data_IF_944511903449
#
_entry.id   IF_944511903449
#
_cell.length_a   1.000
_cell.length_b   1.000
_cell.length_c   1.000
_cell.angle_alpha   90.00
_cell.angle_beta   90.00
_cell.angle_gamma   90.00
#
_symmetry.space_group_name_H-M   'P 1'
#
loop_
_entity.id
_entity.type
_entity.pdbx_description
1 polymer ?
#
# COMPACT_ATOMS: atom_id res chain seq x y z
N UNK A 1 11.20 -11.07 -13.63
CA UNK A 1 11.20 -11.45 -12.24
C UNK A 1 11.57 -10.26 -11.42
N UNK A 2 10.58 -10.12 -10.45
CA UNK A 2 10.88 -9.14 -9.52
C UNK A 2 11.96 -9.29 -8.51
N UNK A 3 12.80 -8.54 -7.88
CA UNK A 3 13.62 -9.12 -6.53
C UNK A 3 13.21 -8.11 -5.61
N UNK A 4 12.67 -8.90 -4.45
CA UNK A 4 12.12 -8.70 -3.77
C UNK A 4 13.06 -8.01 -2.23
N UNK A 5 12.75 -7.02 -1.01
CA UNK A 5 14.00 -6.79 -0.47
C UNK A 5 13.30 -7.42 1.37
N UNK A 6 14.13 -7.62 2.44
CA UNK A 6 13.53 -7.80 3.53
C UNK A 6 14.46 -6.64 4.01
N UNK A 7 13.27 -6.23 5.17
CA UNK A 7 12.92 -5.08 5.76
C UNK A 7 13.38 -5.52 7.94
N UNK A 8 14.16 -5.28 8.34
CA UNK A 8 14.89 -5.58 9.28
C UNK A 8 14.89 -4.94 10.08
N UNK A 9 14.54 -5.15 11.63
CA UNK A 9 15.02 -3.96 12.86
C UNK A 9 16.19 -5.29 13.50
N UNK A 10 17.27 -4.23 13.61
CA UNK A 10 18.54 -4.84 14.59
C UNK A 10 18.49 -3.36 15.59
N UNK A 11 20.14 -3.54 16.04
CA UNK A 11 20.03 -2.35 17.24
C UNK A 11 20.20 -1.02 16.82
N UNK A 12 19.79 -1.22 15.26
CA UNK A 12 20.05 0.35 14.75
C UNK A 12 18.87 1.01 14.85
N UNK A 13 19.11 2.56 14.51
CA UNK A 13 18.19 3.51 14.79
C UNK A 13 16.82 3.30 13.67
N UNK A 14 17.39 2.72 12.42
CA UNK A 14 16.38 2.30 11.39
C UNK A 14 16.28 0.87 11.18
N UNK A 15 15.51 0.15 10.17
CA UNK A 15 15.75 -0.95 9.47
C UNK A 15 16.83 -1.24 8.58
N UNK A 16 17.89 -2.56 8.75
CA UNK A 16 18.45 -2.77 7.34
C UNK A 16 18.03 -3.57 6.86
N UNK A 17 18.34 -3.51 5.23
CA UNK A 17 18.03 -4.38 4.12
C UNK A 17 19.04 -5.54 3.14
N UNK A 18 18.36 -6.73 3.64
CA UNK A 18 18.51 -7.54 2.61
C UNK A 18 17.79 -8.64 1.45
N UNK A 19 18.50 -9.09 0.58
CA UNK A 19 17.87 -9.52 -0.96
C UNK A 19 16.87 -10.77 -0.40
N UNK A 20 15.67 -9.70 -0.87
CA UNK A 20 14.40 -11.50 -0.49
C UNK A 20 14.46 -12.06 -1.94
N UNK A 21 13.26 -13.13 -1.66
CA UNK A 21 12.91 -13.89 -3.00
C UNK A 21 13.10 -12.95 -3.79
N UNK A 22 13.28 -13.90 -5.39
CA UNK A 22 12.77 -13.11 -6.63
C UNK A 22 11.33 -14.07 -7.23
N UNK A 23 10.16 -13.26 -7.68
CA UNK A 23 8.87 -13.84 -7.91
C UNK A 23 8.82 -13.16 -9.32
N UNK A 24 8.45 -14.30 -10.02
CA UNK A 24 7.61 -13.81 -11.53
C UNK A 24 6.90 -12.68 -11.66
N UNK A 25 6.80 -12.17 -12.51
CA UNK A 25 6.05 -11.03 -12.98
C UNK A 25 4.64 -12.06 -13.73
N UNK A 26 3.38 -11.81 -13.67
CA UNK A 26 2.44 -12.31 -14.57
C UNK A 26 1.83 -11.20 -15.49
N UNK A 27 1.80 -10.21 -14.98
CA UNK A 27 1.12 -8.83 -16.29
C UNK A 27 2.21 -7.79 -16.03
N UNK A 28 2.15 -7.22 -17.32
CA UNK A 28 2.84 -5.84 -17.42
C UNK A 28 1.60 -4.91 -16.78
N UNK A 29 2.39 -3.76 -16.09
CA UNK A 29 1.71 -2.78 -15.57
C UNK A 29 0.63 -1.87 -16.96
N UNK A 30 0.98 -1.43 -17.94
CA UNK A 30 0.49 -0.83 -19.27
C UNK A 30 -0.41 -2.16 -19.39
N UNK A 31 -1.05 -3.05 -19.02
CA UNK A 31 -2.00 -4.03 -19.43
C UNK A 31 -3.23 -4.04 -18.52
N UNK A 32 -2.62 -4.17 -17.59
CA UNK A 32 -4.14 -3.80 -15.75
C UNK A 32 -5.08 -2.91 -16.37
N UNK A 33 -6.37 -2.69 -16.23
CA UNK A 33 -7.21 -2.11 -16.15
C UNK A 33 -7.90 -2.30 -14.97
N UNK A 34 -8.08 -1.36 -14.01
CA UNK A 34 -8.51 -1.63 -12.48
C UNK A 34 -9.94 -1.96 -12.62
N UNK A 35 -10.67 -1.94 -13.75
CA UNK A 35 -12.15 -2.32 -14.17
C UNK A 35 -12.15 -3.85 -14.08
N UNK A 36 -10.73 -4.65 -14.44
CA UNK A 36 -10.88 -6.33 -14.17
C UNK A 36 -10.48 -7.03 -12.91
N UNK A 37 -10.08 -6.07 -11.97
CA UNK A 37 -9.62 -6.25 -10.67
C UNK A 37 -10.91 -6.12 -9.13
N UNK A 38 -11.04 -6.97 -8.58
CA UNK A 38 -12.03 -6.85 -7.61
C UNK A 38 -11.33 -5.12 -6.44
N UNK A 39 -9.84 -5.71 -6.50
CA UNK A 39 -9.07 -4.58 -5.55
C UNK A 39 -7.84 -3.82 -5.69
N UNK A 40 -7.17 -3.47 -5.17
CA UNK A 40 -5.42 -3.27 -5.45
C UNK A 40 -4.93 -3.44 -4.14
N UNK A 41 -3.84 -3.82 -4.61
CA UNK A 41 -2.69 -4.19 -3.00
C UNK A 41 -1.60 -3.26 -3.54
N UNK A 42 -1.16 -2.96 -2.29
CA UNK A 42 0.76 -1.63 -2.53
C UNK A 42 1.16 -2.48 -1.69
N UNK A 43 2.38 -2.92 -1.72
CA UNK A 43 3.19 -3.42 -0.59
C UNK A 43 4.21 -2.37 -0.40
N UNK A 44 4.75 -2.62 0.29
CA UNK A 44 5.98 -1.58 1.19
C UNK A 44 7.28 -1.84 0.68
N UNK A 45 8.57 -1.60 0.93
CA UNK A 45 9.98 -1.94 1.00
C UNK A 45 10.17 -0.78 0.15
N UNK A 46 10.74 -0.52 -0.51
CA UNK A 46 11.75 0.63 -1.20
C UNK A 46 11.18 0.57 -2.97
N UNK A 47 10.46 0.19 -3.16
CA UNK A 47 9.55 0.05 -4.93
C UNK A 47 8.81 1.09 -4.85
N UNK A 48 7.85 1.64 -3.41
CA UNK A 48 7.20 2.42 -3.81
C UNK A 48 7.79 4.04 -4.17
N UNK A 49 8.58 4.00 -3.93
CA UNK A 49 9.82 5.33 -3.87
C UNK A 49 9.79 5.50 -5.69
N UNK A 50 10.53 4.39 -6.26
CA UNK A 50 10.60 4.70 -7.61
C UNK A 50 9.79 4.47 -8.50
N UNK A 51 8.38 3.61 -8.31
CA UNK A 51 7.54 3.24 -8.94
C UNK A 51 6.30 4.58 -9.26
N UNK A 52 6.59 5.28 -7.99
CA UNK A 52 5.24 6.31 -7.87
C UNK A 52 6.10 7.74 -8.97
N UNK A 53 7.17 7.47 -9.91
CA UNK A 53 8.07 8.44 -11.13
C UNK A 53 7.48 7.90 -12.52
N UNK A 54 6.08 6.67 -12.13
CA UNK A 54 5.84 6.06 -13.56
C UNK A 54 4.09 6.84 -13.93
N UNK A 55 4.21 7.58 -14.84
CA UNK A 55 2.61 8.03 -14.81
C UNK A 55 1.41 6.77 -15.25
N UNK A 56 2.27 6.13 -16.03
CA UNK A 56 0.94 4.80 -15.48
C UNK A 56 0.55 4.33 -14.22
N UNK A 57 1.50 3.98 -13.22
CA UNK A 57 1.44 3.36 -12.05
C UNK A 57 0.59 4.55 -11.44
N UNK A 58 0.83 5.94 -11.57
CA UNK A 58 0.02 7.14 -10.92
C UNK A 58 -1.81 6.60 -11.51
N UNK A 59 -1.97 6.75 -12.79
CA UNK A 59 -2.76 7.00 -13.21
C UNK A 59 -3.67 5.17 -12.87
N UNK A 60 -2.83 4.29 -12.66
CA UNK A 60 -3.60 3.13 -12.63
C UNK A 60 -4.22 3.36 -10.61
N UNK A 61 -3.21 3.44 -9.74
CA UNK A 61 -4.00 3.94 -8.29
C UNK A 61 -5.09 4.79 -8.55
N UNK A 62 -4.95 6.15 -9.11
CA UNK A 62 -6.41 6.84 -9.45
C UNK A 62 -7.41 6.41 -9.82
N UNK A 63 -7.30 5.70 -11.36
CA UNK A 63 -8.31 4.95 -11.55
C UNK A 63 -9.17 3.83 -10.56
N UNK A 64 -8.32 3.13 -9.79
CA UNK A 64 -8.75 2.23 -8.93
C UNK A 64 -9.89 3.08 -7.35
N UNK A 65 -9.00 4.69 -7.19
CA UNK A 65 -9.92 5.61 -6.09
C UNK A 65 -11.29 5.88 -6.71
N UNK A 66 -11.18 5.84 -8.46
CA UNK A 66 -11.96 6.73 -9.07
C UNK A 66 -13.51 5.69 -9.32
N UNK A 67 -12.92 4.70 -9.19
CA UNK A 67 -14.06 3.56 -9.28
C UNK A 67 -14.21 3.11 -7.94
N UNK A 68 -14.15 3.81 -6.49
CA UNK A 68 -14.12 3.29 -5.17
C UNK A 68 -13.88 1.59 -4.63
N UNK A 69 -13.35 1.45 -6.01
CA UNK A 69 -12.80 -0.26 -5.40
C UNK A 69 -11.69 -0.23 -4.07
N UNK A 70 -11.81 -1.24 -3.26
CA UNK A 70 -10.64 -1.78 -2.23
C UNK A 70 -9.75 -1.49 -2.83
N UNK A 71 -8.95 -0.84 -1.89
CA UNK A 71 -7.07 -0.67 -1.77
C UNK A 71 -7.14 -1.23 -0.46
N UNK A 72 -5.29 -2.13 -0.75
CA UNK A 72 -4.95 -1.93 0.88
C UNK A 72 -3.40 -1.58 0.18
N UNK A 73 -2.56 -0.73 1.26
CA UNK A 73 -1.88 -0.50 1.23
C UNK A 73 -0.99 -0.65 2.74
N UNK A 74 0.44 -0.92 2.42
CA UNK A 74 1.34 -1.41 3.57
C UNK A 74 2.79 -0.44 3.39
N UNK A 75 3.27 -0.26 4.60
CA UNK A 75 4.47 0.18 4.95
C UNK A 75 4.51 1.87 4.34
N UNK A 76 5.84 1.35 3.29
CA UNK A 76 6.23 2.93 2.37
C UNK A 76 5.08 2.78 1.48
N UNK A 77 4.24 1.34 1.03
CA UNK A 77 3.30 1.82 -0.04
C UNK A 77 2.73 3.03 -0.51
N UNK A 78 2.01 4.14 0.95
CA UNK A 78 1.50 5.20 0.94
C UNK A 78 2.06 6.26 -0.16
N UNK A 79 3.79 6.07 -0.08
CA UNK A 79 4.62 7.07 -0.67
C UNK A 79 3.95 6.93 -1.93
N UNK A 80 3.36 5.59 -2.70
CA UNK A 80 2.95 6.02 -4.21
C UNK A 80 1.03 7.18 -3.74
N UNK A 81 0.57 6.60 -3.07
CA UNK A 81 -0.77 7.07 -2.78
C UNK A 81 -0.92 8.47 -2.74
N UNK A 82 0.23 9.19 -2.28
CA UNK A 82 0.94 10.60 -1.84
C UNK A 82 1.38 11.27 -3.10
N UNK A 83 1.57 10.20 -3.87
CA UNK A 83 2.32 10.84 -5.08
C UNK A 83 0.84 11.20 -6.27
N UNK A 84 0.15 10.12 -5.99
CA UNK A 84 -1.14 9.67 -7.03
C UNK A 84 -2.27 11.06 -6.51
N UNK A 85 -2.07 11.53 -5.50
CA UNK A 85 -3.08 12.74 -4.54
C UNK A 85 -4.52 12.31 -4.59
N UNK A 86 -4.18 11.00 -4.15
CA UNK A 86 -5.67 10.61 -3.53
C UNK A 86 -6.33 10.43 -2.11
N UNK A 87 -5.25 10.96 -1.31
CA UNK A 87 -4.96 10.76 0.19
C UNK A 87 -5.70 11.87 1.07
N UNK A 88 -6.57 12.87 0.35
CA UNK A 88 -6.98 14.35 0.47
C UNK A 88 -7.96 13.86 1.86
N UNK A 89 -8.06 13.99 2.79
CA UNK A 89 -9.38 13.71 3.58
C UNK A 89 -10.01 12.35 3.68
N UNK A 90 -8.50 11.69 3.93
CA UNK A 90 -8.35 10.75 4.74
C UNK A 90 -7.57 10.19 5.88
N UNK A 91 -8.16 9.05 6.66
CA UNK A 91 -7.79 8.78 7.59
C UNK A 91 -6.20 7.60 7.31
N UNK A 92 -5.45 7.76 7.78
CA UNK A 92 -4.42 6.31 7.47
C UNK A 92 -3.41 6.35 8.12
N UNK A 93 -3.41 5.19 8.47
CA UNK A 93 -1.45 5.13 9.09
C UNK A 93 -0.22 4.62 7.67
N UNK A 94 0.77 4.29 8.64
CA UNK A 94 1.43 4.26 7.05
C UNK A 94 3.51 3.30 7.68
N UNK A 95 4.27 3.44 7.05
CA UNK A 95 5.46 3.55 7.89
C UNK A 95 6.04 4.78 8.65
N UNK A 96 6.28 4.65 10.09
CA UNK A 96 6.10 5.65 10.51
C UNK A 96 6.98 7.27 9.84
N UNK A 97 7.83 6.70 9.74
CA UNK A 97 8.55 7.80 8.22
C UNK A 97 8.25 8.06 7.18
N UNK A 98 7.27 7.68 6.91
CA UNK A 98 6.28 8.06 5.92
C UNK A 98 5.05 9.36 6.32
N UNK A 99 4.96 8.95 7.41
CA UNK A 99 4.00 10.46 8.36
C UNK A 99 4.22 12.13 7.97
N UNK A 100 5.25 12.58 8.00
CA UNK A 100 5.10 13.83 6.88
C UNK A 100 4.52 13.58 5.75
N UNK A 101 4.81 12.67 4.76
CA UNK A 101 4.44 12.73 3.66
C UNK A 101 3.04 12.13 3.05
N UNK A 102 2.29 11.61 4.25
CA UNK A 102 0.52 11.60 4.41
C UNK A 102 -0.11 12.76 4.70
N UNK A 103 0.54 13.66 5.87
CA UNK A 103 0.50 14.92 5.92
C UNK A 103 0.20 16.09 5.06
N UNK A 104 1.35 15.91 4.16
CA UNK A 104 1.89 17.16 3.05
C UNK A 104 0.70 16.62 2.00
N UNK A 105 0.15 15.19 1.83
CA UNK A 105 -0.69 14.84 0.72
C UNK A 105 -2.31 15.00 1.51
N UNK A 106 -2.53 15.73 2.21
CA UNK A 106 -3.30 15.98 3.28
C UNK A 106 -4.85 15.05 3.90
N UNK A 107 -3.73 13.99 4.37
CA UNK A 107 -4.30 12.77 5.00
C UNK A 107 -4.30 12.93 6.87
N UNK A 108 -5.35 13.06 7.47
CA UNK A 108 -5.02 12.26 8.99
C UNK A 108 -4.17 11.46 9.02
N UNK A 109 -3.21 11.29 9.50
CA UNK A 109 -2.66 10.55 9.72
C UNK A 109 -2.16 10.00 11.00
N UNK A 110 -2.21 8.45 11.42
CA UNK A 110 -1.91 8.24 13.48
C UNK A 110 -1.38 7.01 13.43
N UNK A 111 -0.66 6.88 14.25
CA UNK A 111 0.18 6.06 14.82
C UNK A 111 -0.67 4.21 15.01
N UNK A 112 -1.62 4.51 14.83
CA UNK A 112 -2.40 2.77 15.00
C UNK A 112 -1.59 1.88 14.01
N UNK A 113 -1.89 0.29 14.16
CA UNK A 113 -1.56 -0.33 13.44
C UNK A 113 -1.91 -0.80 12.06
N UNK A 114 -3.51 -0.25 12.09
CA UNK A 114 -3.78 -0.99 10.47
C UNK A 114 -5.32 -0.05 10.83
N UNK A 115 -5.87 1.05 9.66
CA UNK A 115 -6.78 1.50 9.73
C UNK A 115 -7.38 1.44 8.47
N UNK A 116 -9.12 1.04 8.74
CA UNK A 116 -9.74 1.42 7.48
C UNK A 116 -10.27 2.31 7.45
N UNK A 117 -10.48 3.53 6.10
CA UNK A 117 -11.14 4.43 5.90
C UNK A 117 -11.72 4.19 4.42
N UNK A 118 -13.17 4.86 4.44
CA UNK A 118 -13.77 4.30 3.21
C UNK A 118 -13.14 3.35 2.68
N UNK A 119 -12.66 3.25 1.44
CA UNK A 119 -12.56 2.32 0.65
C UNK A 119 -11.33 1.73 0.41
N UNK A 120 -10.02 2.15 1.43
CA UNK A 120 -8.66 1.90 1.78
C UNK A 120 -8.53 1.39 2.93
N UNK A 121 -7.84 0.59 3.10
CA UNK A 121 -7.17 0.03 4.68
C UNK A 121 -5.54 0.29 3.75
N UNK A 122 -4.81 0.47 5.51
CA UNK A 122 -3.53 0.90 5.64
C UNK A 122 -2.96 0.61 6.39
N UNK A 123 -1.41 0.26 7.00
CA UNK A 123 -0.81 -0.53 7.70
C UNK A 123 0.54 -0.19 8.13
N UNK A 124 1.13 -0.21 9.27
CA UNK A 124 2.57 0.17 9.36
C UNK A 124 3.67 -0.80 8.68
N UNK A 125 3.76 -2.24 9.07
CA UNK A 125 4.59 -3.08 8.96
C UNK A 125 4.12 -4.24 8.67
N UNK A 126 4.64 -5.30 8.07
CA UNK A 126 4.53 -6.65 8.25
C UNK A 126 3.93 -7.70 9.36
N UNK A 127 4.04 -7.24 11.02
CA UNK A 127 3.70 -7.56 11.68
C UNK A 127 1.95 -7.73 11.81
N UNK A 128 1.25 -6.53 11.25
CA UNK A 128 0.10 -6.07 10.80
C UNK A 128 -0.57 -7.12 9.91
N UNK A 129 0.05 -7.96 9.38
CA UNK A 129 -0.43 -8.76 7.91
C UNK A 129 -2.11 -9.41 8.26
N UNK A 130 -2.07 -10.09 9.36
CA UNK A 130 -2.90 -10.92 9.79
C UNK A 130 -4.18 -9.90 10.11
N UNK A 131 -3.76 -9.06 10.27
CA UNK A 131 -5.29 -7.67 10.86
C UNK A 131 -5.29 -6.87 9.73
N UNK A 132 -4.42 -6.38 8.80
CA UNK A 132 -4.48 -5.52 7.55
C UNK A 132 -5.43 -6.69 5.96
N UNK A 133 -4.75 -7.98 5.61
CA UNK A 133 -5.58 -8.15 5.42
C UNK A 133 -7.06 -9.23 5.51
N UNK A 134 -6.73 -9.36 6.90
CA UNK A 134 -8.96 -9.03 7.41
C UNK A 134 -9.43 -8.15 7.22
N UNK A 135 -8.86 -7.08 7.00
CA UNK A 135 -9.80 -5.82 6.53
C UNK A 135 -10.11 -4.92 5.30
N UNK A 136 -9.05 -5.74 4.58
CA UNK A 136 -8.96 -6.10 3.12
C UNK A 136 -10.31 -7.00 2.77
N UNK A 137 -10.40 -8.38 2.96
CA UNK A 137 -11.16 -9.37 2.82
C UNK A 137 -12.69 -8.69 3.02
N UNK A 138 -12.89 -8.09 4.18
CA UNK A 138 -14.34 -7.22 4.51
C UNK A 138 -14.11 -6.46 3.18
N UNK A 139 -13.45 -5.27 3.10
CA UNK A 139 -13.91 -4.24 2.19
C UNK A 139 -13.58 -4.96 0.87
N UNK A 140 -13.32 -6.08 0.50
CA UNK A 140 -14.14 -6.89 -0.64
C UNK A 140 -15.48 -7.60 -0.90
N UNK A 141 -16.02 -7.44 0.55
CA UNK A 141 -17.46 -7.46 0.43
C UNK A 141 -17.66 -9.83 0.93
N UNK A 142 -15.98 -9.81 0.92
CA UNK A 142 -15.97 -11.71 1.59
C UNK A 142 -16.46 -12.17 2.82
N UNK A 143 -16.86 -13.30 3.26
CA UNK A 143 -17.13 -13.75 4.40
C UNK A 143 -16.45 -15.27 4.47
N UNK A 144 -15.77 -15.08 5.55
CA UNK A 144 -15.33 -16.21 6.26
C UNK A 144 -15.89 -17.30 7.24
N UNK A 145 -16.77 -18.67 6.96
CA UNK A 145 -17.30 -19.16 7.87
C UNK A 145 -16.96 -20.80 7.86
N UNK A 146 -16.78 -21.21 8.77
CA UNK A 146 -16.45 -22.55 9.17
C UNK A 146 -17.75 -23.91 9.72
#
# INVERSE_FOLDING_TARGET
MLQLVVHDFTTLNTYIELPGHRIPVDVSMSDVKAKDYAGLVVPGGRAPEYIRLYDETIKLVQDFFAAGKPVAVICHGLQLLAAAKVLEGYKVTSYPACAPECRLAGADWQSESVIIDKNLVTAQAWPNYPAWLRAFVELLGASISI
#
